data_IF_616991312722
#
_entry.id   IF_616991312722
#
_cell.length_a   1.000
_cell.length_b   1.000
_cell.length_c   1.000
_cell.angle_alpha   90.00
_cell.angle_beta   90.00
_cell.angle_gamma   90.00
#
_symmetry.space_group_name_H-M   'P 1'
#
loop_
_entity.id
_entity.type
_entity.pdbx_description
1 polymer ?
#
# COMPACT_ATOMS: atom_id res chain seq x y z
N UNK A 1 -7.57 -4.84 -13.70
CA UNK A 1 -8.31 -3.78 -13.52
C UNK A 1 -7.18 -2.57 -13.36
N UNK A 2 -6.55 -1.79 -12.52
CA UNK A 2 -5.76 -1.24 -12.57
C UNK A 2 -4.62 -1.32 -13.42
N UNK A 3 -4.03 -2.04 -14.18
CA UNK A 3 -2.99 -2.06 -15.09
C UNK A 3 -3.29 -1.99 -16.79
N UNK A 4 -4.73 -3.24 -16.66
CA UNK A 4 -5.35 -2.94 -18.13
C UNK A 4 -6.14 -1.99 -18.57
N UNK A 5 -6.98 -1.22 -17.63
CA UNK A 5 -8.05 0.03 -17.77
C UNK A 5 -7.60 1.37 -17.33
N UNK A 6 -6.65 1.50 -16.56
CA UNK A 6 -5.86 2.40 -15.90
C UNK A 6 -4.30 2.77 -16.79
N UNK A 7 -3.55 1.82 -16.22
CA UNK A 7 -2.26 2.38 -16.24
C UNK A 7 -1.99 2.26 -17.96
N UNK A 8 -2.43 1.02 -18.60
CA UNK A 8 -1.34 1.33 -19.89
C UNK A 8 -2.79 2.60 -20.92
N UNK A 9 -4.03 3.29 -20.24
CA UNK A 9 -4.42 4.12 -21.18
C UNK A 9 -4.04 5.73 -20.90
N UNK A 10 -3.54 5.63 -19.40
CA UNK A 10 -2.72 6.99 -18.78
C UNK A 10 -1.81 7.43 -19.28
N UNK A 11 -0.64 6.30 -20.22
CA UNK A 11 0.26 7.07 -20.39
C UNK A 11 0.22 7.64 -21.62
N UNK A 12 -1.42 8.05 -22.01
CA UNK A 12 -1.23 8.92 -23.28
C UNK A 12 -1.52 10.42 -22.84
N UNK A 13 -1.49 10.67 -21.57
CA UNK A 13 -1.72 11.79 -20.91
C UNK A 13 -1.15 11.94 -19.15
N UNK A 14 -0.52 11.60 -18.87
CA UNK A 14 0.47 11.63 -17.83
C UNK A 14 2.21 11.09 -18.52
N UNK A 15 2.71 11.93 -17.41
CA UNK A 15 4.42 11.12 -17.54
C UNK A 15 4.78 10.28 -17.04
N UNK A 16 5.70 9.58 -17.07
CA UNK A 16 6.49 8.38 -16.65
C UNK A 16 6.60 8.56 -15.10
N UNK A 17 6.63 9.94 -14.81
CA UNK A 17 7.20 10.32 -13.40
C UNK A 17 5.78 10.31 -12.79
N UNK A 18 4.57 10.68 -13.53
CA UNK A 18 3.26 10.98 -12.49
C UNK A 18 2.96 9.50 -12.73
N UNK A 19 3.04 8.18 -13.50
CA UNK A 19 2.35 6.94 -13.66
C UNK A 19 2.97 6.19 -12.75
N UNK A 20 4.41 6.77 -12.32
CA UNK A 20 5.30 6.30 -11.19
C UNK A 20 4.87 6.50 -9.96
N UNK A 21 4.39 7.73 -9.54
CA UNK A 21 3.87 7.90 -8.21
C UNK A 21 2.63 7.58 -8.69
N UNK A 22 1.63 7.31 -9.16
CA UNK A 22 0.18 7.07 -8.85
C UNK A 22 0.14 5.18 -9.22
N UNK A 23 0.84 4.53 -9.12
CA UNK A 23 0.93 3.38 -9.86
C UNK A 23 2.40 2.65 -9.14
N UNK A 24 3.03 3.09 -7.95
CA UNK A 24 4.49 2.96 -7.71
C UNK A 24 3.88 1.23 -7.52
N UNK A 25 5.00 0.59 -8.05
CA UNK A 25 5.49 -1.05 -8.18
C UNK A 25 4.01 -2.28 -7.71
N UNK A 26 2.73 -1.70 -8.47
CA UNK A 26 1.94 -2.13 -8.52
C UNK A 26 2.03 -3.19 -9.34
N UNK A 27 3.21 -3.68 -10.12
CA UNK A 27 3.10 -5.14 -10.62
C UNK A 27 3.98 -5.74 -10.07
N UNK A 28 4.94 -5.53 -8.80
CA UNK A 28 5.21 -6.31 -8.37
C UNK A 28 4.31 -6.62 -7.03
N UNK A 29 3.60 -6.02 -6.78
CA UNK A 29 2.41 -6.60 -5.46
C UNK A 29 1.68 -7.57 -6.20
N UNK A 30 1.09 -7.01 -7.49
CA UNK A 30 0.64 -7.87 -8.56
C UNK A 30 0.87 -9.55 -8.03
N UNK A 31 2.22 -9.30 -8.76
CA UNK A 31 2.80 -10.91 -8.84
C UNK A 31 3.05 -11.55 -7.56
N UNK A 32 3.08 -10.68 -6.48
CA UNK A 32 3.45 -11.34 -4.84
C UNK A 32 1.59 -11.94 -4.81
N UNK A 33 0.94 -11.59 -5.15
CA UNK A 33 -0.53 -12.11 -5.10
C UNK A 33 -0.78 -13.16 -5.45
N UNK A 34 -0.72 -12.84 -7.04
CA UNK A 34 0.03 -14.27 -8.37
C UNK A 34 0.48 -15.33 -7.02
N UNK A 35 1.94 -15.35 -6.84
CA UNK A 35 2.58 -16.33 -6.14
C UNK A 35 1.74 -16.85 -4.92
N UNK A 36 1.32 -15.52 -4.07
CA UNK A 36 0.31 -16.57 -2.72
C UNK A 36 -0.77 -17.05 -3.05
N UNK A 37 -1.70 -16.53 -4.59
CA UNK A 37 -2.57 -17.62 -4.87
C UNK A 37 -2.56 -18.95 -5.51
N UNK A 38 -1.12 -19.21 -5.83
CA UNK A 38 -0.49 -20.27 -6.73
C UNK A 38 -0.66 -21.22 -5.62
N UNK A 39 0.44 -20.90 -4.14
CA UNK A 39 0.91 -21.69 -3.36
C UNK A 39 -0.15 -22.34 -2.63
N UNK A 40 -1.48 -21.16 -2.44
CA UNK A 40 -2.72 -21.45 -1.78
C UNK A 40 -3.50 -22.36 -2.86
N UNK A 41 -3.62 -22.64 -3.86
CA UNK A 41 -4.18 -23.24 -4.74
C UNK A 41 -3.83 -24.77 -4.51
N UNK A 42 -2.32 -24.50 -4.87
CA UNK A 42 -1.53 -25.79 -5.02
C UNK A 42 -1.53 -26.61 -3.61
N UNK A 43 -1.71 -26.19 -2.42
CA UNK A 43 -1.52 -26.72 -0.85
C UNK A 43 -3.03 -27.22 -0.58
N UNK A 44 -3.78 -26.28 -1.14
CA UNK A 44 -5.40 -26.88 -1.13
C UNK A 44 -5.81 -28.07 -2.25
N UNK A 45 -5.24 -28.23 -3.15
CA UNK A 45 -5.36 -29.26 -4.12
C UNK A 45 -5.85 -30.73 -3.59
N UNK A 46 -4.52 -31.29 -2.67
CA UNK A 46 -5.52 -32.21 -2.31
C UNK A 46 -6.74 -32.10 -1.06
N UNK A 47 -6.12 -31.55 -0.08
CA UNK A 47 -7.34 -30.97 1.03
C UNK A 47 -8.63 -30.92 0.87
N UNK A 48 -8.97 -30.30 -0.98
CA UNK A 48 -10.28 -30.08 -1.74
C UNK A 48 -10.77 -31.09 -2.11
N UNK A 49 -9.93 -32.49 -1.57
CA UNK A 49 -10.55 -34.14 -2.60
C UNK A 49 -11.53 -34.54 -1.33
N UNK A 50 -11.08 -34.19 -0.62
CA UNK A 50 -12.64 -34.33 1.19
C UNK A 50 -13.54 -33.27 0.60
N UNK A 51 -14.75 -33.54 1.31
CA UNK A 51 -15.96 -32.46 1.36
C UNK A 51 -15.51 -31.35 2.39
N UNK A 52 -14.93 -31.71 3.64
CA UNK A 52 -14.25 -30.76 4.40
C UNK A 52 -12.90 -30.74 4.68
N UNK A 53 -12.53 -29.67 4.29
CA UNK A 53 -11.09 -29.16 5.10
C UNK A 53 -10.67 -29.43 6.32
N UNK A 54 -9.94 -30.37 6.89
CA UNK A 54 -9.29 -30.43 8.22
C UNK A 54 -8.48 -28.96 8.87
N UNK A 55 -8.03 -28.65 8.37
CA UNK A 55 -7.02 -27.55 8.66
C UNK A 55 -7.06 -26.61 7.63
N UNK A 56 -6.60 -25.38 7.76
CA UNK A 56 -5.35 -24.71 6.58
C UNK A 56 -4.47 -23.93 7.42
N UNK A 57 -4.68 -23.78 8.59
CA UNK A 57 -3.37 -22.86 10.11
C UNK A 57 -1.66 -23.00 9.23
N UNK A 58 -1.29 -24.16 8.70
CA UNK A 58 -0.14 -24.36 8.61
C UNK A 58 0.01 -23.51 6.95
N UNK A 59 -0.72 -24.16 6.64
CA UNK A 59 -0.33 -23.52 5.02
C UNK A 59 -0.30 -21.93 5.22
N UNK A 60 -1.30 -21.09 5.93
CA UNK A 60 -1.54 -19.51 6.49
C UNK A 60 -0.26 -18.87 7.49
N UNK A 61 0.32 -20.26 8.09
CA UNK A 61 1.65 -19.78 8.89
C UNK A 61 2.64 -20.08 7.96
N UNK A 62 2.92 -20.60 7.14
CA UNK A 62 4.10 -20.98 6.03
C UNK A 62 4.19 -19.79 5.12
N UNK A 63 2.91 -19.00 4.55
CA UNK A 63 2.65 -18.06 3.81
C UNK A 63 2.85 -16.74 4.63
N UNK A 64 2.56 -16.51 5.89
CA UNK A 64 2.66 -15.50 6.68
C UNK A 64 4.53 -15.40 7.34
N UNK A 65 5.09 -16.68 7.47
CA UNK A 65 5.84 -16.63 7.92
C UNK A 65 6.62 -16.47 6.79
N UNK A 66 6.68 -16.48 5.59
CA UNK A 66 7.29 -15.93 4.21
C UNK A 66 6.86 -14.74 3.95
N UNK A 67 6.25 -13.49 4.89
CA UNK A 67 5.63 -12.04 4.42
C UNK A 67 6.52 -11.54 4.34
N UNK A 68 8.03 -11.34 4.60
CA UNK A 68 8.52 -10.38 4.67
C UNK A 68 8.86 -9.40 3.32
N UNK A 69 8.94 -10.29 2.44
CA UNK A 69 8.93 -9.35 0.78
C UNK A 69 7.54 -8.76 0.65
N UNK A 70 6.76 -9.62 1.09
CA UNK A 70 4.93 -8.94 1.05
C UNK A 70 4.68 -7.85 1.45
N UNK A 71 5.14 -7.30 3.02
CA UNK A 71 5.49 -6.19 3.68
C UNK A 71 6.09 -5.26 3.04
N UNK A 72 7.00 -5.79 2.91
CA UNK A 72 8.39 -4.41 2.08
C UNK A 72 7.24 -3.99 0.64
N UNK A 73 6.55 -4.74 0.06
CA UNK A 73 6.31 -4.68 -1.54
C UNK A 73 4.83 -3.52 -1.00
N UNK A 74 3.91 -4.18 -0.26
CA UNK A 74 2.90 -3.24 -0.29
C UNK A 74 3.10 -1.97 1.03
N UNK A 75 3.94 -1.97 1.92
CA UNK A 75 4.14 -1.00 2.59
C UNK A 75 5.26 -0.38 1.55
N UNK A 76 5.37 -0.23 0.51
CA UNK A 76 5.83 0.55 -0.16
C UNK A 76 4.86 1.25 -1.21
N UNK A 77 4.07 0.70 -1.92
CA UNK A 77 2.90 0.59 -2.36
C UNK A 77 1.96 1.89 -1.40
N UNK A 78 1.14 1.58 -0.25
CA UNK A 78 0.69 1.99 0.67
C UNK A 78 0.90 3.49 1.24
N UNK A 79 1.74 3.71 1.27
CA UNK A 79 2.78 4.86 1.64
C UNK A 79 3.14 5.85 0.96
N UNK A 80 2.61 5.76 -0.58
CA UNK A 80 2.55 7.08 -1.48
C UNK A 80 1.34 6.92 -1.55
N UNK A 81 -0.25 5.95 -1.28
CA UNK A 81 -1.28 6.07 -1.64
C UNK A 81 -1.86 7.15 -1.43
N UNK A 82 -1.33 8.39 -0.36
CA UNK A 82 -2.13 9.75 -0.04
C UNK A 82 -1.77 11.03 -1.38
N UNK A 83 -0.31 10.40 -1.70
CA UNK A 83 0.32 11.53 -2.55
C UNK A 83 -0.16 11.02 -3.60
N UNK A 84 -0.34 9.84 -4.18
CA UNK A 84 -1.16 9.23 -5.55
C UNK A 84 -2.70 10.13 -5.71
N UNK A 85 -3.24 9.63 -4.11
CA UNK A 85 -4.58 10.59 -4.59
C UNK A 85 -4.84 12.21 -4.91
N UNK A 86 -3.79 12.53 -4.41
CA UNK A 86 -3.92 14.05 -4.62
C UNK A 86 -3.21 14.55 -5.68
N UNK A 87 -2.24 13.98 -6.17
CA UNK A 87 -1.73 13.92 -7.79
C UNK A 87 -2.90 13.77 -8.64
N UNK A 88 -3.82 12.56 -8.52
CA UNK A 88 -5.12 12.44 -9.13
C UNK A 88 -5.89 13.15 -9.13
N UNK A 89 -6.57 13.78 -8.30
CA UNK A 89 -7.26 14.99 -7.44
C UNK A 89 -6.63 16.34 -8.15
N UNK A 90 -5.72 16.67 -8.06
CA UNK A 90 -5.15 18.12 -8.75
C UNK A 90 -5.35 17.88 -10.76
N UNK A 91 -4.84 16.67 -11.18
CA UNK A 91 -4.37 16.69 -12.12
C UNK A 91 -6.08 16.21 -13.37
N UNK A 92 -7.21 15.58 -12.51
CA UNK A 92 -8.92 15.65 -12.77
C UNK A 92 -9.13 17.18 -12.75
N UNK A 93 -8.78 18.08 -11.73
CA UNK A 93 -9.46 19.46 -11.91
C UNK A 93 -8.76 20.02 -12.96
N UNK A 94 -6.88 20.10 -13.00
CA UNK A 94 -6.36 21.19 -14.37
C UNK A 94 -6.51 20.43 -15.55
N UNK A 95 -6.96 19.25 -15.74
CA UNK A 95 -6.24 18.82 -17.32
C UNK A 95 -8.09 18.04 -17.23
N UNK A 96 -8.87 18.47 -18.28
CA UNK A 96 -9.59 18.22 -18.79
C UNK A 96 -9.47 16.63 -19.67
N UNK A 97 -8.46 16.72 -20.44
CA UNK A 97 -8.25 14.97 -20.88
C UNK A 97 -7.83 14.33 -20.32
N UNK A 98 -7.12 14.48 -19.50
CA UNK A 98 -7.05 13.61 -17.86
C UNK A 98 -8.55 13.03 -17.51
N UNK A 99 -9.16 14.30 -17.26
CA UNK A 99 -10.74 14.09 -16.22
C UNK A 99 -11.45 12.82 -17.08
N UNK A 100 -11.67 13.21 -18.60
CA UNK A 100 -12.32 12.47 -19.55
C UNK A 100 -11.70 11.22 -19.72
N UNK A 101 -10.60 10.70 -19.51
CA UNK A 101 -9.99 9.41 -20.08
C UNK A 101 -10.79 8.43 -18.38
N UNK A 102 -10.42 9.48 -17.07
CA UNK A 102 -10.67 8.78 -15.89
C UNK A 102 -12.14 8.52 -15.77
N UNK A 103 -12.92 9.29 -17.09
CA UNK A 103 -14.54 8.99 -16.91
C UNK A 103 -14.73 7.59 -17.76
N UNK A 104 -14.07 7.42 -18.55
CA UNK A 104 -14.21 6.91 -19.89
C UNK A 104 -13.45 5.11 -19.11
N UNK A 105 -12.49 5.49 -18.26
CA UNK A 105 -12.20 3.77 -17.38
C UNK A 105 -13.20 3.91 -16.10
N UNK A 106 -13.62 4.45 -15.66
CA UNK A 106 -14.90 3.85 -14.34
C UNK A 106 -15.69 3.91 -14.74
N UNK A 107 -16.16 4.08 -16.51
CA UNK A 107 -17.23 3.69 -16.93
C UNK A 107 -16.98 2.23 -17.55
N UNK A 108 -15.84 1.73 -17.64
CA UNK A 108 -15.73 0.01 -18.15
C UNK A 108 -16.45 -0.80 -17.07
N UNK A 109 -17.03 -1.69 -17.89
CA UNK A 109 -17.53 -2.99 -17.09
C UNK A 109 -16.86 -3.36 -15.71
N UNK A 110 -15.60 -3.46 -16.18
CA UNK A 110 -14.31 -4.16 -15.22
C UNK A 110 -14.31 -3.58 -14.27
N UNK A 111 -14.99 -2.45 -13.98
CA UNK A 111 -14.60 -1.61 -13.07
C UNK A 111 -15.40 -1.71 -11.79
N UNK A 112 -16.71 -2.67 -11.99
CA UNK A 112 -17.95 -2.95 -10.89
C UNK A 112 -18.05 -1.83 -10.27
N UNK A 113 -18.59 -0.97 -11.20
CA UNK A 113 -18.95 0.65 -10.75
C UNK A 113 -17.68 1.28 -9.22
N UNK A 114 -16.48 0.82 -8.89
CA UNK A 114 -15.38 1.27 -8.34
C UNK A 114 -15.05 2.02 -9.23
N UNK A 115 -14.38 3.24 -8.54
CA UNK A 115 -13.86 4.39 -8.82
C UNK A 115 -12.23 4.46 -8.64
N UNK A 116 -11.51 4.81 -9.47
CA UNK A 116 -9.75 4.65 -9.35
C UNK A 116 -9.37 4.42 -8.25
N UNK A 117 -9.71 5.86 -7.43
CA UNK A 117 -9.73 5.63 -5.78
C UNK A 117 -9.58 4.49 -5.19
N UNK A 118 -11.06 3.97 -5.27
CA UNK A 118 -11.45 3.00 -4.50
C UNK A 118 -10.36 1.92 -5.14
N UNK A 119 -10.38 1.73 -6.07
CA UNK A 119 -9.17 0.67 -6.23
C UNK A 119 -7.71 0.79 -6.12
N UNK A 120 -7.27 2.18 -5.84
CA UNK A 120 -5.80 2.13 -4.75
C UNK A 120 -6.17 1.80 -3.47
N UNK A 121 -6.98 2.01 -2.98
CA UNK A 121 -7.12 1.73 -1.72
C UNK A 121 -7.85 0.05 -0.78
N UNK A 122 -8.01 -0.74 -2.34
CA UNK A 122 -8.34 -1.76 -1.77
C UNK A 122 -6.90 -3.11 -1.62
N UNK A 123 -5.79 -2.55 -1.89
CA UNK A 123 -4.55 -2.92 -1.07
C UNK A 123 -4.76 -3.18 0.47
N UNK A 124 -4.53 -1.48 0.84
CA UNK A 124 -4.29 -1.73 2.46
C UNK A 124 -5.94 -2.30 2.95
N UNK A 125 -7.16 -2.73 2.16
CA UNK A 125 -8.28 -2.85 2.56
C UNK A 125 -8.41 -4.17 2.91
N UNK A 126 -7.09 -4.74 1.81
CA UNK A 126 -7.12 -6.92 1.51
C UNK A 126 -6.31 -6.66 2.93
N UNK A 127 -5.31 -6.10 2.72
CA UNK A 127 -4.59 -6.64 4.54
C UNK A 127 -5.45 -6.39 5.79
N UNK A 128 -6.14 -5.82 5.85
CA UNK A 128 -7.19 -5.34 7.07
C UNK A 128 -7.85 -6.87 6.57
N UNK A 129 -8.23 -7.69 5.86
CA UNK A 129 -9.33 -8.65 5.96
C UNK A 129 -8.55 -9.79 6.35
N UNK A 130 -6.84 -9.96 6.33
CA UNK A 130 -6.12 -11.51 6.67
C UNK A 130 -6.09 -11.77 7.97
N UNK A 131 -6.14 -10.56 9.08
CA UNK A 131 -6.51 -10.96 10.59
C UNK A 131 -7.58 -11.61 10.80
N UNK A 132 -9.07 -10.69 10.12
CA UNK A 132 -10.23 -10.93 10.27
C UNK A 132 -10.84 -12.52 9.79
N UNK A 133 -9.91 -12.86 8.62
CA UNK A 133 -10.51 -14.24 8.14
C UNK A 133 -10.27 -15.30 8.81
N UNK A 134 -8.68 -15.32 9.61
CA UNK A 134 -8.28 -15.95 10.72
C UNK A 134 -8.66 -15.81 11.72
N UNK A 135 -9.36 -15.14 12.09
CA UNK A 135 -9.94 -14.75 13.36
C UNK A 135 -11.33 -15.46 13.55
N UNK A 136 -12.12 -15.45 11.94
CA UNK A 136 -13.22 -15.92 11.57
C UNK A 136 -13.18 -17.37 11.70
N UNK A 137 -12.06 -18.24 11.23
CA UNK A 137 -11.21 -19.44 11.12
C UNK A 137 -10.99 -20.25 12.56
N UNK A 138 -10.42 -19.40 13.57
CA UNK A 138 -9.95 -19.71 14.84
C UNK A 138 -11.23 -19.89 15.72
N UNK A 139 -12.11 -18.92 15.32
CA UNK A 139 -13.47 -19.33 16.36
C UNK A 139 -14.54 -20.40 16.18
N UNK A 140 -14.01 -20.83 15.18
CA UNK A 140 -14.64 -22.20 14.72
C UNK A 140 -13.72 -23.27 14.27
N UNK A 141 -12.86 -23.40 14.57
CA UNK A 141 -12.16 -24.85 14.86
C UNK A 141 -11.87 -25.26 16.22
N UNK A 142 -12.54 -26.69 16.10
CA UNK A 142 -12.35 -27.44 16.99
C UNK A 142 -10.83 -27.77 17.57
N UNK A 143 -9.77 -27.81 18.13
CA UNK A 143 -8.94 -28.55 18.78
C UNK A 143 -7.39 -27.48 18.76
N UNK A 144 -6.63 -27.82 20.06
CA UNK A 144 -5.44 -27.13 20.46
C UNK A 144 -3.83 -26.87 19.51
N UNK A 145 -3.68 -27.74 18.60
CA UNK A 145 -2.86 -27.82 17.42
C UNK A 145 -3.02 -27.17 16.14
N UNK A 146 -4.45 -27.11 15.07
CA UNK A 146 -4.73 -26.46 14.27
C UNK A 146 -5.08 -24.73 14.51
N UNK A 147 -5.29 -24.57 15.81
CA UNK A 147 -5.56 -23.11 16.08
C UNK A 147 -4.27 -22.37 16.98
N UNK A 148 -3.01 -23.62 17.54
CA UNK A 148 -2.01 -22.68 17.56
C UNK A 148 -1.35 -22.23 15.91
N UNK A 149 -1.12 -22.69 15.06
CA UNK A 149 -0.60 -22.51 13.53
C UNK A 149 -1.56 -21.21 13.05
N UNK A 150 -2.97 -21.02 13.29
CA UNK A 150 -4.07 -20.65 12.56
C UNK A 150 -3.77 -19.19 13.33
N UNK A 151 -3.34 -19.04 15.09
CA UNK A 151 -3.75 -17.99 15.24
C UNK A 151 -1.72 -17.61 15.65
N UNK A 152 -0.86 -17.95 15.44
CA UNK A 152 0.76 -17.68 15.05
C UNK A 152 0.67 -16.82 13.71
N UNK A 153 -0.41 -17.13 12.29
CA UNK A 153 -0.55 -17.12 11.15
C UNK A 153 -1.50 -15.84 11.42
N UNK A 154 -2.06 -15.12 12.04
CA UNK A 154 -2.88 -14.54 12.40
C UNK A 154 -2.08 -13.07 12.93
N UNK A 155 -1.25 -13.42 13.85
CA UNK A 155 0.09 -12.76 14.89
C UNK A 155 0.36 -11.69 13.94
N UNK A 156 1.23 -12.71 12.91
CA UNK A 156 1.74 -12.23 12.41
C UNK A 156 1.30 -11.55 11.13
N UNK A 157 0.01 -11.42 10.34
CA UNK A 157 -0.57 -11.33 9.65
C UNK A 157 -1.10 -9.60 10.23
N UNK A 158 -0.87 -9.61 11.75
CA UNK A 158 -1.64 -8.16 13.04
C UNK A 158 -0.46 -7.44 12.38
N UNK A 159 0.94 -8.17 12.75
CA UNK A 159 2.07 -7.67 13.15
C UNK A 159 2.05 -6.87 11.11
N UNK A 160 2.35 -7.45 10.70
CA UNK A 160 2.43 -6.80 8.46
C UNK A 160 1.64 -5.80 9.06
N UNK A 161 0.31 -5.47 9.43
CA UNK A 161 -0.62 -4.51 8.95
C UNK A 161 -0.05 -3.68 9.79
N UNK A 162 0.48 -3.63 10.90
CA UNK A 162 1.17 -2.88 12.17
C UNK A 162 2.14 -1.94 11.22
N UNK A 163 3.27 -2.54 10.81
CA UNK A 163 4.43 -2.57 10.00
C UNK A 163 3.94 -1.46 8.83
N UNK A 164 2.80 -2.35 8.06
CA UNK A 164 2.62 -1.24 6.85
C UNK A 164 1.83 -0.05 7.56
N UNK A 165 1.10 0.22 8.67
CA UNK A 165 0.35 1.49 9.12
C UNK A 165 1.11 2.65 9.59
N UNK A 166 2.58 1.62 9.84
CA UNK A 166 3.03 2.58 10.80
C UNK A 166 4.48 3.44 9.72
N UNK A 167 4.67 2.39 8.79
CA UNK A 167 5.49 3.25 7.20
C UNK A 167 4.55 4.07 6.84
N UNK A 168 3.20 4.04 6.62
CA UNK A 168 2.48 4.68 5.69
C UNK A 168 2.04 6.46 6.91
N UNK A 169 2.09 5.93 8.20
CA UNK A 169 1.91 6.99 8.90
C UNK A 169 3.18 7.84 9.27
N UNK A 170 4.56 7.66 9.37
CA UNK A 170 5.55 8.21 9.00
C UNK A 170 6.35 9.09 8.05
N UNK A 171 5.49 8.33 6.45
CA UNK A 171 5.66 9.21 5.45
C UNK A 171 4.56 10.39 5.09
N UNK A 172 3.46 9.89 5.53
CA UNK A 172 2.36 11.48 5.59
C UNK A 172 2.90 12.23 6.89
N UNK A 173 3.41 11.89 7.89
CA UNK A 173 3.55 12.85 8.94
C UNK A 173 5.01 13.54 8.24
N UNK A 174 5.99 12.80 7.56
CA UNK A 174 7.42 13.43 7.05
C UNK A 174 6.92 14.68 5.83
N UNK A 175 6.02 14.48 5.19
CA UNK A 175 5.27 14.87 3.95
C UNK A 175 4.99 16.48 4.41
N UNK A 176 3.63 16.14 5.57
CA UNK A 176 3.55 17.27 6.60
C UNK A 176 4.39 18.10 7.01
N UNK A 177 5.51 17.73 7.54
CA UNK A 177 6.27 18.58 8.17
C UNK A 177 7.44 19.25 7.59
N UNK A 178 7.77 18.00 6.18
CA UNK A 178 8.52 19.35 4.84
C UNK A 178 7.35 20.30 4.24
N UNK A 179 6.39 20.07 4.44
CA UNK A 179 5.01 21.19 4.08
C UNK A 179 5.43 22.16 5.00
N UNK A 180 5.47 21.97 6.28
CA UNK A 180 5.52 22.79 7.34
C UNK A 180 6.86 23.85 7.37
N UNK A 181 7.86 23.38 7.15
CA UNK A 181 9.01 23.47 6.98
C UNK A 181 9.50 25.02 5.98
N UNK A 182 8.56 24.47 4.76
CA UNK A 182 8.57 25.41 3.51
C UNK A 182 7.97 26.70 3.74
N UNK A 183 7.22 26.69 4.78
CA UNK A 183 6.24 28.00 5.33
C UNK A 183 6.39 28.28 6.30
N UNK A 184 7.73 28.18 7.28
CA UNK A 184 8.31 28.50 8.16
C UNK A 184 9.08 29.96 8.03
N UNK A 185 8.71 30.80 8.42
CA UNK A 185 9.23 32.02 8.50
C UNK A 185 10.44 32.33 9.25
N UNK A 186 11.34 32.14 9.53
CA UNK A 186 12.92 32.40 9.96
C UNK A 186 13.21 33.56 10.59
N UNK A 187 12.82 34.46 9.65
CA UNK A 187 13.25 36.22 9.86
C UNK A 187 13.58 36.24 11.39
N UNK A 188 12.46 36.34 11.89
CA UNK A 188 12.32 36.96 13.27
C UNK A 188 13.60 36.16 14.34
N UNK A 189 13.51 35.06 14.10
CA UNK A 189 14.39 34.12 14.74
C UNK A 189 16.03 34.67 14.44
N UNK A 190 16.16 34.77 13.05
CA UNK A 190 17.31 35.16 12.24
C UNK A 190 17.79 36.95 13.05
N UNK A 191 16.66 37.83 13.09
CA UNK A 191 17.04 39.46 13.52
C UNK A 191 17.50 39.30 15.16
N UNK A 192 16.73 38.19 15.93
CA UNK A 192 17.24 38.44 17.41
C UNK A 192 19.09 38.10 17.56
N UNK A 193 19.80 37.47 17.11
CA UNK A 193 21.29 37.42 17.50
C UNK A 193 21.46 36.48 18.45
N UNK A 194 20.26 35.24 18.78
CA UNK A 194 20.18 34.87 19.68
C UNK A 194 21.30 33.37 19.81
N UNK A 195 22.37 33.47 19.91
CA UNK A 195 23.39 32.73 20.20
C UNK A 195 22.85 30.82 20.44
N UNK A 196 21.47 30.95 20.98
CA UNK A 196 20.90 29.66 21.40
C UNK A 196 19.69 29.39 19.83
N UNK A 197 19.68 30.15 18.93
CA UNK A 197 19.21 29.98 17.72
C UNK A 197 20.01 29.61 16.33
N UNK A 198 21.50 29.99 16.80
CA UNK A 198 22.74 29.28 15.75
C UNK A 198 22.79 28.01 15.39
N UNK A 199 22.56 26.66 16.38
CA UNK A 199 21.91 25.48 16.43
C UNK A 199 20.75 24.97 15.84
N UNK A 200 19.82 26.07 15.77
CA UNK A 200 18.77 25.50 14.90
C UNK A 200 18.43 26.18 13.04
N UNK A 201 19.73 26.81 13.09
CA UNK A 201 19.93 27.05 11.62
C UNK A 201 20.27 25.48 10.98
N UNK A 202 19.42 24.80 10.75
CA UNK A 202 19.22 23.89 9.79
C UNK A 202 19.99 24.04 8.47
N UNK A 203 21.16 23.49 8.40
CA UNK A 203 21.52 23.13 6.87
C UNK A 203 20.28 22.91 6.39
N UNK A 204 19.77 23.42 4.94
CA UNK A 204 18.94 23.12 4.23
C UNK A 204 19.84 21.93 3.73
N UNK A 205 19.07 20.45 4.15
CA UNK A 205 19.43 19.29 3.47
C UNK A 205 18.41 19.26 2.41
N UNK A 206 19.43 19.41 0.97
CA UNK A 206 19.20 19.51 -0.33
C UNK A 206 18.48 18.08 -0.63
N UNK A 207 16.88 18.23 -0.52
CA UNK A 207 16.38 17.08 -1.27
C UNK A 207 16.20 17.08 -2.32
N UNK A 208 17.31 17.02 -3.15
CA UNK A 208 17.33 16.23 -4.25
C UNK A 208 18.57 15.69 -4.42
N UNK A 209 18.56 14.16 -4.81
CA UNK A 209 20.11 13.78 -5.87
C UNK A 209 20.15 12.36 -4.65
N UNK A 210 18.97 11.28 -4.88
CA UNK A 210 19.62 9.54 -4.51
C UNK A 210 18.66 9.35 -5.10
N UNK A 211 18.70 9.37 -6.30
CA UNK A 211 17.87 8.33 -7.11
C UNK A 211 18.87 8.67 -8.29
N UNK A 212 19.56 7.50 -8.89
CA UNK A 212 21.16 7.57 -9.65
C UNK A 212 21.76 6.76 -9.23
N UNK A 213 21.51 6.10 -9.10
CA UNK A 213 22.33 4.80 -9.96
C UNK A 213 21.42 3.26 -9.61
#
# INVERSE_FOLDING_TARGET
VLDQVFYQKMQSVLSPEELSSIFLNLRQVYQLHECINAFLCEAMKKRRESPVVQGVGDIMLARAEAGDQFEEQVSRLCSQQSQALELIKNKHHKDPRFSHLIQECEASPHCRRLQLKDLLVAEMQRLTKYPLLLDNIIKHTESESPHTHTSRAQARCRGILQAVNEVVRETEHRHRLGQYQRRLDLTPLERLANPVAAQFKVRAVPCASQYGR
#
